data_IF_915977261099
#
_entry.id   IF_915977261099
#
_cell.length_a   1.000
_cell.length_b   1.000
_cell.length_c   1.000
_cell.angle_alpha   90.00
_cell.angle_beta   90.00
_cell.angle_gamma   90.00
#
_symmetry.space_group_name_H-M   'P 1'
#
loop_
_entity.id
_entity.type
_entity.pdbx_description
1 polymer ?
#
# COMPACT_ATOMS: atom_id res chain seq x y z
N UNK A 1 2.78 17.50 1.46
CA UNK A 1 3.31 16.65 0.82
C UNK A 1 3.71 15.90 1.28
N UNK A 2 4.53 15.45 1.94
CA UNK A 2 4.41 13.97 2.50
C UNK A 2 3.84 12.99 2.44
N UNK A 3 2.62 13.90 3.09
CA UNK A 3 1.70 12.98 3.43
C UNK A 3 0.43 12.42 2.17
N UNK A 4 0.60 12.44 1.32
CA UNK A 4 0.30 12.39 0.13
C UNK A 4 0.00 11.12 -0.18
N UNK A 5 1.48 10.90 -0.06
CA UNK A 5 1.32 9.05 -0.14
C UNK A 5 0.70 7.95 0.91
N UNK A 6 1.64 6.90 0.66
CA UNK A 6 0.82 6.28 1.27
C UNK A 6 0.53 6.16 2.64
N UNK A 7 -0.34 5.91 3.27
CA UNK A 7 -0.51 6.08 5.35
C UNK A 7 -1.57 5.02 5.62
N UNK A 8 -0.39 4.08 6.73
CA UNK A 8 -2.06 3.10 7.55
C UNK A 8 -2.38 3.77 7.81
N UNK A 9 -2.54 4.85 8.47
CA UNK A 9 -3.48 5.43 9.44
C UNK A 9 -4.74 6.08 9.03
N UNK A 10 -4.67 6.22 7.47
CA UNK A 10 -5.83 6.30 7.18
C UNK A 10 -6.52 5.35 6.66
N UNK A 11 -6.36 4.21 6.70
CA UNK A 11 -7.08 3.04 6.35
C UNK A 11 -8.61 3.15 7.20
N UNK A 12 -9.90 2.99 6.33
CA UNK A 12 -11.17 3.03 6.78
C UNK A 12 -11.34 1.76 6.88
N UNK A 13 -10.27 0.63 7.11
CA UNK A 13 -11.12 -0.83 7.17
C UNK A 13 -10.61 -1.08 9.01
N UNK A 14 -11.12 -1.95 9.33
CA UNK A 14 -11.25 -2.04 10.76
C UNK A 14 -10.13 -3.33 10.98
N UNK A 15 -9.61 -3.58 11.96
CA UNK A 15 -8.55 -4.27 12.17
C UNK A 15 -9.12 -5.95 12.07
N UNK A 16 -10.36 -5.89 12.49
CA UNK A 16 -10.88 -7.42 12.23
C UNK A 16 -11.30 -7.83 10.96
N UNK A 17 -12.06 -6.52 9.86
CA UNK A 17 -11.71 -7.39 8.74
C UNK A 17 -10.38 -7.39 7.63
N UNK A 18 -9.03 -6.67 8.38
CA UNK A 18 -8.05 -6.98 7.87
C UNK A 18 -7.83 -8.63 8.32
N UNK A 19 -7.78 -8.93 9.62
CA UNK A 19 -7.29 -10.12 10.23
C UNK A 19 -8.02 -10.95 9.41
N UNK A 20 -9.15 -10.70 9.39
CA UNK A 20 -10.32 -11.77 8.17
C UNK A 20 -9.60 -12.27 6.61
N UNK A 21 -9.46 -11.54 6.28
CA UNK A 21 -8.67 -10.64 5.39
C UNK A 21 -7.40 -11.49 5.00
N UNK A 22 -6.46 -11.54 5.58
CA UNK A 22 -4.73 -11.83 5.69
C UNK A 22 -4.68 -13.43 6.00
N UNK A 23 -6.13 -13.81 6.99
CA UNK A 23 -6.06 -15.20 6.82
C UNK A 23 -7.38 -16.00 6.04
N UNK A 24 -7.99 -15.30 4.99
CA UNK A 24 -8.78 -15.92 3.81
C UNK A 24 -7.76 -16.62 3.01
N UNK A 25 -8.13 -17.02 2.22
CA UNK A 25 -7.36 -17.92 0.81
C UNK A 25 -8.04 -17.04 -0.16
N UNK A 26 -7.19 -16.19 -1.56
CA UNK A 26 -7.79 -15.92 -2.11
C UNK A 26 -8.41 -16.19 -3.37
N UNK A 27 -9.72 -15.74 -3.52
CA UNK A 27 -10.75 -16.47 -4.60
C UNK A 27 -10.08 -15.90 -6.14
N UNK A 28 -9.74 -14.63 -6.03
CA UNK A 28 -9.44 -13.73 -7.01
C UNK A 28 -10.69 -12.82 -7.70
N UNK A 29 -11.66 -12.21 -7.04
CA UNK A 29 -12.55 -11.46 -7.20
C UNK A 29 -11.96 -10.71 -6.41
N UNK A 30 -12.02 -9.23 -7.03
CA UNK A 30 -10.96 -7.99 -6.76
C UNK A 30 -11.82 -7.61 -5.52
N UNK A 31 -13.16 -7.34 -5.40
CA UNK A 31 -13.89 -7.03 -4.17
C UNK A 31 -13.58 -7.69 -3.24
N UNK A 32 -12.29 -8.78 -2.85
CA UNK A 32 -12.68 -9.87 -1.76
C UNK A 32 -11.84 -8.96 -0.38
N UNK A 33 -10.77 -7.72 -1.49
CA UNK A 33 -9.98 -6.97 -1.40
C UNK A 33 -10.73 -5.64 -0.44
N UNK A 34 -9.84 -5.59 1.15
CA UNK A 34 -10.47 -4.56 2.10
C UNK A 34 -10.18 -3.54 1.25
N UNK A 35 -11.35 -2.61 1.15
CA UNK A 35 -10.99 -0.59 0.68
C UNK A 35 -11.22 -1.09 -0.95
N UNK A 36 -12.03 -2.31 -1.31
CA UNK A 36 -12.57 -2.46 -2.78
C UNK A 36 -13.80 -2.63 -3.10
N UNK A 37 -14.87 -1.50 -3.20
CA UNK A 37 -15.91 -1.97 -3.81
C UNK A 37 -16.19 -1.99 -5.30
N UNK A 38 -17.22 -1.49 -5.61
CA UNK A 38 -18.01 -1.88 -6.99
C UNK A 38 -16.65 -0.77 -7.62
N UNK A 39 -17.13 0.34 -7.40
CA UNK A 39 -16.81 1.60 -7.80
C UNK A 39 -15.01 1.56 -7.80
N UNK A 40 -14.59 0.87 -7.48
CA UNK A 40 -12.89 0.64 -7.47
C UNK A 40 -12.67 -0.31 -8.52
N UNK A 41 -13.19 -1.49 -8.26
CA UNK A 41 -13.24 -2.49 -9.28
C UNK A 41 -14.06 -2.15 -10.60
N UNK A 42 -14.34 -1.00 -10.94
CA UNK A 42 -14.33 -0.50 -12.03
C UNK A 42 -13.71 -0.32 -13.01
N UNK A 43 -12.81 0.88 -11.98
CA UNK A 43 -12.00 1.66 -12.26
C UNK A 43 -10.60 0.69 -12.45
N UNK A 44 -10.33 -0.16 -11.98
CA UNK A 44 -9.44 -0.91 -12.03
C UNK A 44 -9.33 -2.26 -13.47
N UNK A 45 -10.55 -2.07 -13.99
CA UNK A 45 -11.57 -3.18 -14.96
C UNK A 45 -10.95 -2.30 -16.04
N UNK A 46 -11.33 -0.83 -15.83
CA UNK A 46 -11.45 0.10 -17.28
C UNK A 46 -9.56 0.85 -17.28
N UNK A 47 -9.16 0.74 -16.59
CA UNK A 47 -7.78 1.03 -16.72
C UNK A 47 -6.87 0.52 -17.69
N UNK A 48 -6.00 0.84 -17.96
CA UNK A 48 -5.13 0.56 -18.88
C UNK A 48 -4.70 -0.67 -18.91
N UNK A 49 -4.27 -1.05 -17.07
CA UNK A 49 -3.73 -2.24 -17.17
C UNK A 49 -4.78 -3.63 -17.04
N UNK A 50 -6.20 -3.35 -17.48
CA UNK A 50 -7.01 -3.89 -17.21
C UNK A 50 -7.38 -5.30 -16.20
N UNK A 51 -7.07 -4.61 -14.94
CA UNK A 51 -7.03 -5.03 -13.60
C UNK A 51 -8.27 -5.99 -13.55
N UNK A 52 -8.83 -7.14 -13.27
CA UNK A 52 -10.07 -7.69 -13.33
C UNK A 52 -10.01 -8.36 -11.99
N UNK A 53 -9.17 -9.23 -11.41
CA UNK A 53 -8.57 -10.08 -10.51
C UNK A 53 -7.93 -9.88 -9.43
N UNK A 54 -7.50 -10.56 -8.29
CA UNK A 54 -6.81 -10.01 -7.32
C UNK A 54 -5.71 -10.51 -7.37
N UNK A 55 -5.33 -11.43 -8.27
CA UNK A 55 -4.10 -11.76 -8.62
C UNK A 55 -3.08 -10.76 -9.57
N UNK A 56 -3.77 -9.98 -10.26
CA UNK A 56 -3.42 -9.43 -11.23
C UNK A 56 -3.30 -7.99 -10.68
N UNK A 57 -4.01 -7.89 -9.48
CA UNK A 57 -3.83 -6.77 -8.31
C UNK A 57 -2.57 -6.75 -7.92
N UNK A 58 -1.86 -7.99 -7.51
CA UNK A 58 -1.11 -8.37 -6.31
C UNK A 58 -0.14 -8.78 -7.52
N UNK A 59 -0.15 -8.65 -8.58
CA UNK A 59 0.74 -8.55 -9.63
C UNK A 59 0.91 -7.08 -9.61
N UNK A 60 0.19 -6.28 -10.00
CA UNK A 60 0.48 -5.27 -10.33
C UNK A 60 1.46 -4.29 -9.07
N UNK A 61 1.44 -4.71 -7.94
CA UNK A 61 2.04 -4.21 -7.01
C UNK A 61 3.46 -5.00 -6.94
N UNK A 62 3.57 -5.94 -7.11
CA UNK A 62 4.28 -6.32 -7.24
C UNK A 62 5.74 -6.20 -8.29
N UNK A 63 4.75 -5.34 -9.35
CA UNK A 63 5.88 -4.78 -10.42
C UNK A 63 6.47 -3.70 -9.69
N UNK A 64 6.20 -3.34 -8.86
CA UNK A 64 6.76 -1.80 -8.68
C UNK A 64 7.85 -1.86 -7.50
N UNK A 65 8.00 -3.60 -7.42
CA UNK A 65 9.17 -3.49 -6.48
C UNK A 65 10.43 -3.86 -7.27
N UNK A 66 11.26 -2.86 -7.36
CA UNK A 66 12.73 -2.67 -8.27
C UNK A 66 13.84 -3.10 -7.47
N UNK A 67 15.12 -2.95 -8.23
CA UNK A 67 16.28 -3.62 -7.76
C UNK A 67 16.53 -2.65 -6.14
N UNK A 68 16.37 -1.50 -6.30
CA UNK A 68 17.33 -0.45 -5.60
C UNK A 68 15.84 0.24 -4.47
N UNK A 69 14.14 -0.40 -4.41
CA UNK A 69 12.84 0.09 -3.48
C UNK A 69 12.98 -0.42 -2.49
N UNK A 70 12.94 0.26 -1.29
CA UNK A 70 12.52 -0.10 -0.51
C UNK A 70 11.59 -0.13 0.08
N UNK A 71 10.64 -0.42 1.10
CA UNK A 71 9.45 -0.70 1.40
C UNK A 71 7.89 0.21 1.69
N UNK A 72 9.05 1.37 1.62
CA UNK A 72 8.30 2.83 2.06
C UNK A 72 7.66 3.41 0.63
N UNK A 73 8.98 3.17 -0.21
CA UNK A 73 9.25 3.39 -1.92
C UNK A 73 8.18 2.33 -2.14
N UNK A 74 7.83 1.36 -1.96
CA UNK A 74 7.28 0.15 -3.08
C UNK A 74 6.14 1.13 -2.41
N UNK A 75 5.61 1.06 -1.44
CA UNK A 75 4.11 0.96 -1.09
C UNK A 75 3.25 2.13 -1.54
N UNK A 76 4.62 3.51 -1.80
CA UNK A 76 4.08 5.05 -2.19
C UNK A 76 3.86 4.31 -3.76
N UNK A 77 4.90 3.98 -4.46
CA UNK A 77 4.50 3.86 -6.41
C UNK A 77 3.21 3.09 -6.45
N UNK A 78 2.59 2.35 -5.45
CA UNK A 78 1.49 1.84 -5.88
C UNK A 78 0.44 2.52 -5.51
N UNK A 79 0.37 2.98 -4.18
CA UNK A 79 -0.63 4.66 -4.06
C UNK A 79 -0.35 5.47 -5.26
N UNK A 80 0.39 5.62 -5.53
CA UNK A 80 0.24 6.54 -6.59
C UNK A 80 -0.21 6.12 -7.65
N UNK A 81 -0.01 4.44 -8.01
CA UNK A 81 -0.82 4.70 -9.30
C UNK A 81 -2.05 4.09 -9.18
N UNK A 82 -2.65 3.93 -8.17
CA UNK A 82 -4.25 4.16 -7.40
C UNK A 82 -4.72 5.53 -7.64
N UNK A 83 -3.76 6.43 -7.35
CA UNK A 83 -4.57 7.74 -7.56
C UNK A 83 -4.38 7.89 -9.28
N UNK A 84 -3.44 7.56 -9.55
CA UNK A 84 -3.06 8.24 -11.42
C UNK A 84 -4.35 7.66 -12.14
N UNK A 85 -5.04 6.35 -11.60
CA UNK A 85 -6.15 5.57 -12.69
C UNK A 85 -7.27 5.89 -11.81
N UNK A 86 -7.44 7.21 -10.63
CA UNK A 86 -8.64 7.59 -10.29
C UNK A 86 -9.65 6.68 -9.28
N UNK A 87 -8.94 5.63 -8.78
CA UNK A 87 -9.66 5.16 -7.67
C UNK A 87 -9.87 6.03 -6.62
N UNK A 88 -11.03 5.63 -5.53
CA UNK A 88 -11.84 6.75 -4.64
C UNK A 88 -10.31 6.87 -3.52
N UNK A 89 -10.38 8.15 -3.18
CA UNK A 89 -9.31 9.12 -2.88
C UNK A 89 -9.25 8.30 -1.10
N UNK A 90 -10.09 7.77 -0.50
CA UNK A 90 -10.32 7.61 0.60
C UNK A 90 -10.28 6.22 0.89
N UNK A 91 -9.73 5.34 -0.03
CA UNK A 91 -9.63 3.42 0.21
C UNK A 91 -8.26 3.73 -0.24
N UNK A 92 -7.64 4.48 -0.71
CA UNK A 92 -6.30 4.03 -1.44
C UNK A 92 -5.43 3.52 -0.59
N UNK A 93 -5.07 3.90 0.94
CA UNK A 93 -4.26 3.67 1.84
C UNK A 93 -4.85 2.28 2.48
N UNK A 94 -6.09 2.17 2.33
CA UNK A 94 -6.94 0.54 2.55
C UNK A 94 -6.48 -0.31 1.56
N UNK A 95 -6.37 0.03 0.43
CA UNK A 95 -6.18 -0.99 -0.82
C UNK A 95 -4.68 -1.61 -0.20
N UNK A 96 -3.98 -0.34 -0.61
CA UNK A 96 -2.56 -0.75 -0.23
C UNK A 96 -2.06 -1.41 0.50
N UNK A 97 -2.72 -1.24 2.10
CA UNK A 97 -2.21 -1.92 3.16
C UNK A 97 -2.88 -3.91 2.94
N UNK A 98 -4.02 -3.63 2.34
CA UNK A 98 -4.31 -5.04 2.05
C UNK A 98 -3.58 -5.38 1.37
N UNK A 99 -2.85 -4.98 0.36
CA UNK A 99 -2.31 -6.09 -0.77
C UNK A 99 -1.35 -6.23 -0.20
N UNK A 100 0.10 -5.01 0.54
CA UNK A 100 1.35 -5.45 0.94
C UNK A 100 1.22 -6.09 1.85
N UNK A 101 0.62 -5.84 3.37
CA UNK A 101 0.54 -7.12 4.28
C UNK A 101 -0.09 -8.51 3.89
N UNK A 102 -1.01 -8.82 2.95
CA UNK A 102 -1.48 -9.83 2.66
C UNK A 102 -0.28 -10.32 1.62
N UNK A 103 1.06 -9.81 0.82
CA UNK A 103 1.71 -10.71 0.04
C UNK A 103 3.25 -10.51 1.24
N UNK A 104 3.25 -9.92 2.21
CA UNK A 104 4.25 -10.35 2.67
C UNK A 104 4.60 -11.33 3.81
N UNK A 105 2.88 -11.75 3.77
CA UNK A 105 3.32 -13.15 4.24
C UNK A 105 3.72 -14.43 3.52
N UNK A 106 4.12 -14.42 2.13
CA UNK A 106 4.77 -14.73 1.12
C UNK A 106 6.37 -13.77 0.96
N UNK A 107 6.62 -12.65 1.14
CA UNK A 107 7.73 -11.89 0.91
C UNK A 107 7.88 -11.41 1.74
N UNK A 108 9.03 -11.78 2.92
CA UNK A 108 8.89 -11.03 3.96
C UNK A 108 9.55 -9.38 4.21
N UNK A 109 10.12 -9.56 3.04
CA UNK A 109 10.83 -7.97 3.46
C UNK A 109 9.61 -6.95 2.36
N UNK A 110 8.98 -7.31 1.75
CA UNK A 110 8.68 -6.70 0.63
C UNK A 110 7.12 -5.52 1.35
N UNK A 111 7.32 -5.12 2.58
CA UNK A 111 6.28 -4.46 3.64
C UNK A 111 7.13 -4.36 4.88
N UNK A 112 6.96 -2.79 5.28
CA UNK A 112 8.02 -3.22 6.76
C UNK A 112 6.52 -2.25 7.56
N UNK A 113 5.81 -2.62 8.46
CA UNK A 113 4.64 -2.00 9.22
C UNK A 113 5.19 -0.99 10.34
N UNK A 114 6.97 -1.91 10.25
CA UNK A 114 7.22 -0.93 11.69
C UNK A 114 7.71 0.50 11.32
N UNK A 115 7.71 0.82 10.23
CA UNK A 115 8.61 1.83 9.94
C UNK A 115 7.39 2.99 9.73
N UNK A 116 6.40 2.73 9.44
CA UNK A 116 5.53 3.82 10.28
C UNK A 116 4.88 4.27 11.15
N UNK A 117 5.61 3.44 12.72
CA UNK A 117 5.21 4.21 13.48
C UNK A 117 6.23 4.98 13.88
N UNK A 118 6.60 5.89 13.31
CA UNK A 118 7.45 6.98 13.25
C UNK A 118 6.87 8.09 14.63
N UNK A 119 5.53 8.16 14.37
CA UNK A 119 4.51 8.86 15.17
C UNK A 119 4.93 8.59 16.84
N UNK A 120 5.19 7.72 17.15
CA UNK A 120 5.50 6.95 18.35
C UNK A 120 7.09 8.37 18.94
N UNK A 121 7.78 8.03 18.13
CA UNK A 121 9.55 8.67 18.49
C UNK A 121 9.55 9.96 17.70
N UNK A 122 8.56 10.54 17.39
CA UNK A 122 8.70 11.46 16.84
C UNK A 122 8.65 12.58 17.98
N UNK A 123 7.97 12.85 18.93
CA UNK A 123 7.90 13.46 19.72
C UNK A 123 9.50 13.65 20.23
N UNK A 124 10.22 12.59 20.52
CA UNK A 124 11.10 12.59 20.86
C UNK A 124 12.41 12.70 19.63
N UNK A 125 12.23 12.45 19.01
CA UNK A 125 13.71 12.75 18.37
C UNK A 125 12.95 12.99 16.83
N UNK A 126 12.48 14.28 17.15
CA UNK A 126 12.16 15.05 15.58
C UNK A 126 13.44 15.16 14.37
N UNK A 127 13.96 15.73 15.08
CA UNK A 127 15.37 16.35 13.94
C UNK A 127 15.75 14.95 13.49
N UNK A 128 16.04 14.03 14.59
CA UNK A 128 16.47 12.41 13.73
C UNK A 128 15.54 11.83 12.86
N UNK A 129 14.58 12.08 13.19
CA UNK A 129 13.23 11.54 12.25
C UNK A 129 13.74 12.57 10.63
N UNK A 130 13.82 13.28 10.75
CA UNK A 130 13.78 14.41 9.54
C UNK A 130 14.66 14.10 9.07
N UNK A 131 16.14 14.12 9.44
CA UNK A 131 17.22 13.60 8.78
C UNK A 131 17.76 12.37 8.29
N UNK A 132 16.77 11.48 8.65
CA UNK A 132 17.08 10.03 8.39
C UNK A 132 15.56 10.03 6.76
N UNK A 133 14.82 10.55 7.27
CA UNK A 133 14.32 10.77 5.92
C UNK A 133 14.54 11.22 4.87
N UNK A 134 15.36 12.29 4.82
CA UNK A 134 15.83 12.74 4.08
C UNK A 134 17.13 12.03 3.58
N UNK A 135 17.87 11.37 4.09
CA UNK A 135 19.04 10.59 3.27
C UNK A 135 18.12 9.45 2.65
N UNK A 136 17.42 9.04 3.11
CA UNK A 136 16.61 7.71 2.31
C UNK A 136 16.16 8.07 1.26
N UNK A 137 15.85 9.52 1.19
CA UNK A 137 15.16 10.15 -0.17
C UNK A 137 16.18 10.39 -1.12
N UNK A 138 17.55 10.86 -0.69
CA UNK A 138 18.57 11.33 -1.22
C UNK A 138 18.93 10.39 -2.36
N UNK A 139 19.37 9.09 -1.26
CA UNK A 139 19.46 7.84 -1.97
C UNK A 139 18.52 7.20 -2.98
N UNK A 140 17.28 7.74 -3.28
CA UNK A 140 16.69 6.81 -3.97
C UNK A 140 16.60 7.37 -5.39
N UNK A 141 15.85 9.11 -5.13
CA UNK A 141 16.00 9.34 -5.93
C UNK A 141 16.94 10.62 -6.55
#
# INVERSE_FOLDING_TARGET
MASEGYNPNRTRVSDNTQSQWLRSNVTGTVTEVPGIGEATARTLENCEDRITTTYQLMGKFLSFKGANVGPIEHADRFFYWLRRIGTVAGQRSSVVRAIAEKLQLQFPDIYDPDAYDVENSTEEDGENKSMWYNMQNLGKW
#
